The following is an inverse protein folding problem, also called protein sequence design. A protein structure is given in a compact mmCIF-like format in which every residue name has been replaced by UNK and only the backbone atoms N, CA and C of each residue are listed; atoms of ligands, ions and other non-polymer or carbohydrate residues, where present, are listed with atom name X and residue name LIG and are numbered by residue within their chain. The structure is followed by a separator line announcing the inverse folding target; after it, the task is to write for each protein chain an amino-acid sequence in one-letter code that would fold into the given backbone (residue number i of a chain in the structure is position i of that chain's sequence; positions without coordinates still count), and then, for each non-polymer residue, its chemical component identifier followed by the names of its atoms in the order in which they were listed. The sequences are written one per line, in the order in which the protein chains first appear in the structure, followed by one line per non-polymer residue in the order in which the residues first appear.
data_IF_912241913784
#
_entry.id   IF_912241913784
#
_cell.length_a   1.000
_cell.length_b   1.000
_cell.length_c   1.000
_cell.angle_alpha   90.00
_cell.angle_beta   90.00
_cell.angle_gamma   90.00
#
_symmetry.space_group_name_H-M   'P 1'
#
loop_
_entity.id
_entity.type
_entity.pdbx_description
1 polymer ?
#
# COMPACT_ATOMS: atom_id res chain seq x y z
N UNK A 1 -9.35 0.10 67.06
CA UNK A 1 -8.13 -0.17 66.49
C UNK A 1 -7.58 0.66 66.09
N UNK A 2 -6.47 1.39 66.66
CA UNK A 2 -6.32 2.83 66.51
C UNK A 2 -4.66 2.47 66.77
N UNK A 3 -3.94 3.53 65.72
CA UNK A 3 -2.62 3.53 65.48
C UNK A 3 -1.78 2.60 65.62
N UNK A 4 -0.22 2.16 65.21
CA UNK A 4 0.93 2.76 65.53
C UNK A 4 1.80 3.11 64.43
N UNK A 5 2.71 4.03 64.58
CA UNK A 5 3.65 4.26 63.84
C UNK A 5 4.93 4.24 64.69
N UNK A 6 5.71 3.40 63.30
CA UNK A 6 7.11 3.53 64.34
C UNK A 6 8.55 4.45 62.83
N UNK A 7 9.27 5.20 63.21
CA UNK A 7 9.92 5.31 62.65
C UNK A 7 11.58 5.14 62.29
N UNK A 8 12.07 4.74 61.43
CA UNK A 8 13.39 4.61 61.91
C UNK A 8 14.36 5.23 60.59
N UNK A 9 14.90 5.86 60.82
CA UNK A 9 16.54 6.77 60.32
C UNK A 9 16.88 6.43 58.97
N UNK A 10 17.11 7.65 58.30
CA UNK A 10 17.60 8.08 57.22
C UNK A 10 19.48 7.49 57.96
N UNK A 11 19.96 6.33 56.83
CA UNK A 11 21.04 6.71 56.27
C UNK A 11 21.92 7.35 54.89
N UNK A 12 22.31 7.87 54.84
CA UNK A 12 22.71 8.98 53.70
C UNK A 12 24.37 8.38 53.78
N UNK A 13 23.81 7.12 52.17
CA UNK A 13 25.06 6.97 51.66
C UNK A 13 25.44 7.41 50.07
N UNK A 14 26.01 8.76 50.12
CA UNK A 14 26.71 9.68 49.02
C UNK A 14 27.81 8.58 48.44
N UNK A 15 26.90 7.72 46.81
CA UNK A 15 27.25 7.35 45.92
C UNK A 15 26.97 8.35 45.07
N UNK A 16 28.38 8.90 44.23
CA UNK A 16 28.08 10.30 43.47
C UNK A 16 27.87 9.05 41.86
N UNK A 17 26.15 9.49 41.90
CA UNK A 17 26.17 9.44 40.35
C UNK A 17 27.18 9.85 39.58
N UNK A 18 28.11 10.06 38.90
CA UNK A 18 28.59 10.03 37.41
C UNK A 18 27.32 10.13 36.50
N UNK A 19 26.41 11.01 36.19
CA UNK A 19 25.78 11.26 35.23
C UNK A 19 27.04 11.74 33.96
N UNK A 20 26.71 10.75 33.31
CA UNK A 20 27.39 11.25 32.17
C UNK A 20 26.37 11.49 31.28
N UNK A 21 26.72 13.11 30.46
CA UNK A 21 25.24 13.22 30.23
C UNK A 21 25.33 12.22 28.88
N UNK A 22 24.01 11.90 28.85
CA UNK A 22 22.97 11.44 27.75
C UNK A 22 22.84 12.81 26.89
N UNK A 23 23.50 12.49 25.89
CA UNK A 23 23.38 13.98 24.97
C UNK A 23 22.28 13.56 24.02
N UNK A 24 21.42 14.50 24.35
CA UNK A 24 19.99 14.70 23.78
C UNK A 24 19.26 14.23 22.73
N UNK A 25 19.40 12.52 22.54
CA UNK A 25 19.31 12.75 20.81
C UNK A 25 17.66 12.96 20.24
N UNK A 26 18.20 14.37 19.25
CA UNK A 26 16.97 15.26 18.98
C UNK A 26 16.51 14.49 18.46
N UNK A 27 15.27 15.26 18.04
CA UNK A 27 14.03 14.49 18.04
C UNK A 27 14.05 14.01 16.67
N UNK A 28 13.04 13.00 15.64
CA UNK A 28 13.30 13.65 14.14
C UNK A 28 13.15 14.61 13.65
N UNK A 29 12.13 15.39 14.09
CA UNK A 29 12.25 16.81 13.69
C UNK A 29 13.36 17.62 13.90
N UNK A 30 14.02 17.35 15.24
CA UNK A 30 15.06 18.03 15.02
C UNK A 30 16.48 17.79 14.13
N UNK A 31 16.61 16.88 13.75
CA UNK A 31 17.47 16.19 13.09
C UNK A 31 17.30 15.68 11.38
N UNK A 32 16.27 16.24 11.07
CA UNK A 32 16.05 16.71 9.84
C UNK A 32 15.62 17.87 9.50
N UNK A 33 15.31 18.98 10.18
CA UNK A 33 15.41 20.05 10.12
C UNK A 33 16.83 21.01 8.93
N UNK A 34 16.46 21.36 7.82
CA UNK A 34 17.46 22.03 7.39
C UNK A 34 18.16 22.75 7.55
N UNK A 35 19.67 23.05 7.37
CA UNK A 35 20.59 23.81 8.13
C UNK A 35 20.04 25.09 7.81
N UNK A 36 20.74 26.00 9.10
CA UNK A 36 20.09 27.83 8.80
C UNK A 36 20.66 28.14 7.73
N UNK A 37 19.41 28.58 7.36
CA UNK A 37 18.85 29.44 5.90
C UNK A 37 19.24 28.65 4.88
N UNK A 38 18.96 27.53 4.53
CA UNK A 38 18.75 26.28 3.98
C UNK A 38 16.52 26.01 4.09
N UNK A 39 16.55 25.59 2.70
CA UNK A 39 15.09 24.95 2.11
C UNK A 39 15.07 23.35 2.66
N UNK A 40 14.14 22.79 2.59
CA UNK A 40 14.13 21.44 2.70
C UNK A 40 14.05 20.76 1.08
N UNK A 41 14.45 19.89 0.37
CA UNK A 41 15.11 19.36 -0.29
C UNK A 41 13.13 19.05 -1.13
N UNK A 42 13.26 19.42 -2.45
CA UNK A 42 11.42 20.00 -3.06
C UNK A 42 11.69 18.65 -4.71
N UNK A 43 11.18 18.23 -4.72
CA UNK A 43 10.13 17.14 -6.70
C UNK A 43 9.79 18.19 -6.84
N UNK A 44 9.38 17.49 -7.73
CA UNK A 44 8.55 18.40 -8.98
C UNK A 44 6.74 18.68 -8.24
N UNK A 45 6.98 17.88 -7.25
CA UNK A 45 5.00 18.54 -6.91
C UNK A 45 5.75 18.32 -5.35
N UNK A 46 6.51 18.09 -4.56
CA UNK A 46 6.52 17.99 -3.05
C UNK A 46 7.25 18.50 -2.57
N UNK A 47 7.45 19.24 -1.06
CA UNK A 47 8.60 19.17 -0.63
C UNK A 47 8.76 18.10 0.58
N UNK A 48 10.00 17.68 0.98
CA UNK A 48 10.42 16.70 1.39
C UNK A 48 11.33 16.31 2.48
N UNK A 49 10.39 15.98 3.72
CA UNK A 49 11.58 15.86 4.84
C UNK A 49 11.67 14.94 5.37
N UNK A 50 12.89 14.33 5.67
CA UNK A 50 13.10 12.53 5.42
C UNK A 50 14.30 12.12 6.28
N UNK A 51 14.32 11.32 7.08
CA UNK A 51 15.95 10.70 7.51
C UNK A 51 15.96 9.41 6.80
N UNK A 52 16.06 8.86 5.58
CA UNK A 52 16.89 8.10 4.43
C UNK A 52 17.44 8.55 4.31
N UNK A 53 18.41 7.74 3.15
CA UNK A 53 19.82 8.25 2.76
C UNK A 53 19.13 8.72 1.27
N UNK A 54 20.10 9.51 0.25
CA UNK A 54 19.16 10.51 -0.42
C UNK A 54 18.82 9.89 -1.68
N UNK A 55 19.61 8.53 -2.25
CA UNK A 55 18.89 7.52 -3.13
C UNK A 55 17.62 7.03 -2.82
N UNK A 56 17.23 6.34 -1.57
CA UNK A 56 15.76 6.33 -1.32
C UNK A 56 15.21 7.16 -1.10
N UNK A 57 15.46 8.49 -0.36
CA UNK A 57 14.35 9.55 -0.41
C UNK A 57 13.86 9.64 -1.74
N UNK A 58 14.36 10.21 -2.42
CA UNK A 58 14.48 10.48 -4.00
C UNK A 58 13.97 9.34 -4.85
N UNK A 59 14.15 8.23 -4.75
CA UNK A 59 13.04 7.08 -5.60
C UNK A 59 11.45 7.49 -4.91
N UNK A 60 11.50 7.75 -3.87
CA UNK A 60 10.59 7.78 -3.56
C UNK A 60 9.53 9.17 -3.84
N UNK A 61 9.89 10.05 -3.84
CA UNK A 61 10.06 11.39 -4.05
C UNK A 61 9.30 11.07 -5.53
N UNK A 62 10.64 10.64 -6.53
CA UNK A 62 9.98 10.05 -8.26
C UNK A 62 8.81 9.62 -8.00
N UNK A 63 8.72 8.77 -7.33
CA UNK A 63 6.87 7.70 -7.56
C UNK A 63 5.83 8.64 -7.03
N UNK A 64 5.95 9.51 -6.06
CA UNK A 64 5.15 10.53 -5.78
C UNK A 64 4.99 11.49 -6.89
N UNK A 65 5.49 12.14 -7.12
CA UNK A 65 5.66 12.56 -8.80
C UNK A 65 5.08 12.31 -9.80
N UNK A 66 5.45 10.73 -10.41
CA UNK A 66 4.56 10.21 -11.18
C UNK A 66 3.50 9.58 -11.27
N UNK A 67 2.94 9.57 -9.70
CA UNK A 67 1.53 9.57 -9.61
C UNK A 67 0.65 10.50 -8.99
N UNK A 68 1.33 11.50 -8.94
CA UNK A 68 1.07 13.15 -8.87
C UNK A 68 0.54 13.06 -10.67
N UNK A 69 1.26 13.04 -11.68
CA UNK A 69 1.42 13.26 -12.75
C UNK A 69 -0.26 12.27 -13.27
N UNK A 70 0.16 11.05 -13.19
CA UNK A 70 -1.32 10.32 -13.17
C UNK A 70 -2.98 10.42 -13.15
N UNK A 71 -2.59 10.50 -11.23
CA UNK A 71 -4.32 11.80 -10.91
C UNK A 71 -4.38 12.41 -11.67
N UNK A 72 -3.16 13.53 -11.93
CA UNK A 72 -3.80 14.54 -12.88
C UNK A 72 -4.12 14.07 -14.40
N UNK A 73 -3.14 13.58 -14.60
CA UNK A 73 -4.35 12.62 -16.07
C UNK A 73 -5.44 11.87 -15.99
N UNK A 74 -6.01 11.21 -15.02
CA UNK A 74 -6.85 10.29 -15.25
C UNK A 74 -8.12 11.52 -14.78
N UNK A 75 -8.19 12.22 -13.97
CA UNK A 75 -9.11 12.67 -12.86
C UNK A 75 -9.55 14.07 -13.45
N UNK A 76 -7.97 15.06 -14.10
CA UNK A 76 -8.43 16.16 -14.18
C UNK A 76 -8.47 16.55 -15.97
N UNK A 77 -7.55 16.09 -16.26
CA UNK A 77 -7.47 16.56 -17.90
C UNK A 77 -8.55 16.05 -18.85
N UNK A 78 -9.58 15.19 -18.39
CA UNK A 78 -10.46 14.21 -19.03
C UNK A 78 -12.29 15.15 -17.99
N UNK A 79 -12.22 15.89 -17.18
CA UNK A 79 -13.14 16.51 -16.36
C UNK A 79 -13.34 17.89 -16.20
N UNK A 80 -11.81 18.40 -16.01
CA UNK A 80 -11.78 20.37 -16.06
C UNK A 80 -11.90 20.74 -14.62
N UNK A 81 -11.79 19.66 -13.62
CA UNK A 81 -12.02 19.71 -12.25
C UNK A 81 -10.89 21.38 -11.65
N UNK A 82 -11.77 21.90 -10.80
CA UNK A 82 -10.81 22.95 -10.13
C UNK A 82 -10.58 22.83 -9.11
N UNK A 83 -9.45 23.50 -8.23
CA UNK A 83 -8.71 23.68 -7.46
C UNK A 83 -10.19 24.39 -6.24
N UNK A 84 -10.12 23.98 -5.11
CA UNK A 84 -11.19 24.23 -4.37
C UNK A 84 -10.53 24.45 -2.80
N UNK A 85 -9.30 23.67 -2.49
CA UNK A 85 -8.67 23.85 -1.28
C UNK A 85 -7.65 23.88 -1.65
N UNK A 86 -6.37 24.69 -0.02
CA UNK A 86 -5.18 24.70 -0.56
C UNK A 86 -4.42 23.37 -1.04
N UNK A 87 -3.73 23.64 -1.50
CA UNK A 87 -2.69 21.95 -1.66
C UNK A 87 -1.95 22.30 -0.67
N UNK A 88 -1.50 20.66 0.12
CA UNK A 88 -0.69 20.89 0.83
C UNK A 88 0.57 19.89 0.30
N UNK A 89 1.56 20.18 -0.22
CA UNK A 89 2.94 19.38 -0.69
C UNK A 89 3.90 18.99 0.39
N UNK A 90 3.50 18.89 1.38
CA UNK A 90 4.57 18.29 2.33
C UNK A 90 4.59 16.93 2.57
N UNK A 91 5.78 16.27 2.30
CA UNK A 91 6.23 14.96 2.57
C UNK A 91 6.70 14.35 3.31
N UNK A 92 6.85 13.10 4.89
CA UNK A 92 7.12 13.42 5.73
C UNK A 92 7.42 11.82 5.84
N UNK A 93 9.47 11.17 5.27
CA UNK A 93 9.11 10.18 5.05
C UNK A 93 10.46 9.58 6.72
N UNK A 94 10.07 8.23 7.40
CA UNK A 94 10.22 8.27 8.24
C UNK A 94 11.06 6.88 8.05
N UNK A 95 12.81 6.42 8.28
CA UNK A 95 13.05 5.27 8.70
C UNK A 95 12.29 4.32 9.49
N UNK A 96 11.96 4.68 10.31
CA UNK A 96 11.25 3.89 11.75
C UNK A 96 9.94 4.35 11.83
N UNK A 97 8.80 3.58 12.38
CA UNK A 97 7.76 3.74 12.52
C UNK A 97 7.49 4.55 14.27
N UNK A 98 8.44 4.28 15.05
CA UNK A 98 8.19 5.33 16.30
C UNK A 98 7.88 6.86 15.85
N UNK A 99 9.40 6.85 15.16
CA UNK A 99 9.57 8.15 14.90
C UNK A 99 8.28 9.00 14.14
N UNK A 100 7.72 8.14 13.41
CA UNK A 100 6.18 8.69 12.07
C UNK A 100 4.86 8.72 13.91
N UNK A 101 4.83 7.93 14.59
CA UNK A 101 4.11 7.94 15.24
C UNK A 101 4.37 9.60 16.47
N UNK A 102 5.41 9.47 16.85
CA UNK A 102 6.01 10.23 17.98
C UNK A 102 6.17 11.87 17.02
N UNK A 103 6.38 11.99 16.04
CA UNK A 103 6.31 13.27 14.68
C UNK A 103 5.00 14.02 14.84
N UNK A 104 3.79 12.79 14.45
CA UNK A 104 2.60 13.18 14.33
C UNK A 104 1.77 13.48 15.47
N UNK A 105 2.34 12.85 16.87
CA UNK A 105 1.79 13.34 18.34
C UNK A 105 2.04 14.79 18.48
N UNK A 106 3.41 14.85 18.48
CA UNK A 106 3.94 15.83 18.84
C UNK A 106 3.94 17.53 18.26
N UNK A 107 4.26 17.20 16.82
CA UNK A 107 4.22 18.15 16.00
C UNK A 107 2.72 18.51 15.16
N UNK A 108 2.09 17.78 14.95
CA UNK A 108 0.49 17.97 14.38
C UNK A 108 -0.57 17.40 15.45
N UNK A 109 -0.40 17.56 16.85
CA UNK A 109 -1.44 16.48 17.55
C UNK A 109 -2.09 15.41 17.21
N UNK A 110 -1.60 14.67 16.07
CA UNK A 110 -2.17 13.56 15.52
C UNK A 110 -2.17 12.14 15.74
N UNK A 111 -3.07 10.87 16.11
CA UNK A 111 -2.39 9.73 17.05
C UNK A 111 -2.70 8.94 15.66
N UNK A 112 -0.98 8.63 15.03
CA UNK A 112 -1.47 7.81 14.01
C UNK A 112 -1.46 6.11 14.43
N UNK A 113 -1.40 6.02 15.43
CA UNK A 113 -1.77 4.52 15.69
C UNK A 113 -2.79 3.69 14.99
N UNK A 114 -1.76 2.53 14.39
CA UNK A 114 -2.68 1.59 13.39
C UNK A 114 -3.02 2.10 11.82
N UNK A 115 -2.23 3.09 11.65
CA UNK A 115 -2.12 3.49 10.45
C UNK A 115 -0.83 3.25 9.62
N UNK A 116 -0.99 2.71 8.33
CA UNK A 116 0.83 2.68 7.53
C UNK A 116 1.24 3.85 6.84
N UNK A 117 0.25 4.28 6.97
CA UNK A 117 0.51 6.07 6.18
C UNK A 117 -0.18 6.84 6.59
N UNK A 118 -0.26 8.10 6.42
CA UNK A 118 -1.50 9.19 6.56
C UNK A 118 -1.34 10.39 5.86
N UNK A 119 -2.15 10.67 5.04
CA UNK A 119 -2.75 12.23 4.48
C UNK A 119 -3.35 12.66 5.54
N UNK A 120 -2.96 14.36 6.47
CA UNK A 120 -3.59 15.14 6.96
C UNK A 120 -3.53 16.43 7.31
N UNK A 121 -4.76 16.96 7.54
CA UNK A 121 -4.92 18.28 7.58
C UNK A 121 -4.86 18.77 9.34
N UNK A 122 -4.43 19.61 9.90
CA UNK A 122 -4.51 19.71 11.56
C UNK A 122 -4.27 21.33 11.62
N UNK A 123 -4.50 21.90 12.11
CA UNK A 123 -4.33 23.51 12.71
C UNK A 123 -3.21 23.64 12.57
N UNK A 124 -1.96 22.71 13.11
CA UNK A 124 -0.40 22.86 13.40
C UNK A 124 0.03 22.66 11.76
N UNK A 125 -0.64 21.98 10.97
CA UNK A 125 -0.16 21.67 9.47
C UNK A 125 -0.59 20.45 8.66
N UNK A 126 -0.38 20.09 8.01
CA UNK A 126 -0.67 18.93 6.93
C UNK A 126 0.03 18.50 6.05
N UNK A 127 0.36 17.41 5.09
CA UNK A 127 0.88 16.53 4.81
C UNK A 127 0.84 15.15 4.94
N UNK A 128 1.37 14.35 4.11
CA UNK A 128 1.39 12.80 3.81
C UNK A 128 2.51 12.47 4.64
N UNK A 129 2.54 11.51 5.50
CA UNK A 129 3.50 10.42 5.94
C UNK A 129 3.49 9.07 5.86
N UNK A 130 4.88 8.60 5.86
CA UNK A 130 4.72 7.48 5.94
C UNK A 130 6.35 6.51 6.38
N UNK A 131 6.44 5.21 6.86
CA UNK A 131 7.60 5.07 7.12
C UNK A 131 7.94 3.49 6.66
N UNK A 132 9.25 3.06 6.49
CA UNK A 132 9.55 2.41 5.63
C UNK A 132 10.01 0.61 6.30
N UNK A 133 10.14 1.32 7.84
CA UNK A 133 10.76 0.48 8.81
C UNK A 133 9.92 -1.02 8.56
N UNK A 134 10.89 -2.61 8.20
CA UNK A 134 10.33 -3.85 7.87
C UNK A 134 8.93 -3.66 7.18
N UNK A 135 8.70 -3.16 6.08
CA UNK A 135 7.98 -3.32 5.38
C UNK A 135 8.42 -3.36 3.75
N UNK A 136 7.79 -4.43 3.15
CA UNK A 136 8.44 -5.01 1.67
C UNK A 136 7.58 -3.46 1.07
N UNK A 137 8.61 -3.52 0.12
CA UNK A 137 8.71 -2.04 -1.21
C UNK A 137 7.04 -1.65 -1.46
N UNK A 138 6.54 -3.14 -1.83
CA UNK A 138 5.17 -3.03 -2.70
C UNK A 138 3.95 -2.71 -1.51
N UNK A 139 4.51 -2.65 -0.44
CA UNK A 139 3.57 -1.80 0.70
C UNK A 139 3.91 -0.87 0.78
N UNK A 140 4.99 -0.27 0.55
CA UNK A 140 5.21 1.36 0.72
C UNK A 140 4.65 1.85 -0.64
N UNK A 141 5.16 1.58 -1.86
CA UNK A 141 4.36 1.99 -2.60
C UNK A 141 2.78 1.91 -2.90
N UNK A 142 2.22 1.26 -2.17
CA UNK A 142 0.53 0.87 -1.99
C UNK A 142 0.43 2.19 -1.47
N UNK A 143 0.49 2.23 0.31
CA UNK A 143 0.64 3.13 0.60
C UNK A 143 0.58 4.84 0.30
N UNK A 144 2.16 5.28 -0.34
CA UNK A 144 2.10 6.14 -0.54
C UNK A 144 1.46 6.50 -1.99
N UNK A 145 0.85 5.16 -2.88
CA UNK A 145 -0.25 5.96 -3.93
C UNK A 145 -1.35 5.89 -3.43
N UNK A 146 -1.92 5.07 -2.10
CA UNK A 146 -3.23 5.43 -1.32
C UNK A 146 -3.50 6.85 -0.56
N UNK A 147 -2.53 7.31 0.19
CA UNK A 147 -2.52 8.35 0.97
C UNK A 147 -2.23 9.83 -0.30
N UNK A 148 -1.08 9.57 -1.30
CA UNK A 148 -0.97 10.29 -2.24
C UNK A 148 -2.17 10.77 -2.98
N UNK A 149 -3.53 9.64 -3.47
CA UNK A 149 -4.31 10.39 -3.65
C UNK A 149 -5.37 11.23 -3.20
N UNK A 150 -5.32 10.57 -1.25
CA UNK A 150 -6.11 11.45 -0.58
C UNK A 150 -5.64 12.79 -0.41
N UNK A 151 -4.23 12.97 -0.24
CA UNK A 151 -3.75 14.71 -0.60
C UNK A 151 -4.09 15.01 -1.91
N UNK A 152 -4.12 14.41 -3.08
CA UNK A 152 -4.02 15.25 -4.36
C UNK A 152 -5.57 15.48 -4.57
N UNK A 153 -6.82 14.43 -3.96
CA UNK A 153 -8.33 14.52 -3.88
C UNK A 153 -8.54 15.69 -3.20
N UNK A 154 -7.95 16.12 -1.80
CA UNK A 154 -8.65 17.15 -0.89
C UNK A 154 -7.97 18.08 -1.41
N UNK A 155 -7.09 18.84 -2.59
CA UNK A 155 -7.07 19.95 -3.09
C UNK A 155 -8.35 20.52 -4.16
N UNK A 156 -8.84 19.48 -4.76
CA UNK A 156 -9.98 19.13 -5.51
C UNK A 156 -11.65 18.91 -4.96
N UNK A 157 -11.63 18.32 -3.92
CA UNK A 157 -12.63 17.96 -3.27
C UNK A 157 -12.74 18.72 -2.05
N UNK A 158 -11.83 19.33 -1.10
CA UNK A 158 -12.02 19.03 0.48
C UNK A 158 -12.60 17.78 1.05
N UNK A 159 -13.07 18.42 1.87
CA UNK A 159 -14.39 16.98 2.53
C UNK A 159 -15.36 16.74 1.81
N UNK A 160 -15.53 17.04 0.82
CA UNK A 160 -16.65 16.68 0.31
C UNK A 160 -16.77 15.22 -0.99
N UNK A 161 -15.89 14.86 -0.50
CA UNK A 161 -16.15 13.14 -1.48
C UNK A 161 -16.65 12.41 -0.13
N UNK A 162 -17.24 11.51 -0.66
CA UNK A 162 -18.09 10.48 -0.46
C UNK A 162 -16.92 9.35 0.18
N UNK A 163 -17.17 8.66 1.07
CA UNK A 163 -16.29 7.64 1.80
C UNK A 163 -16.05 6.61 0.86
N UNK A 164 -16.88 6.35 0.35
CA UNK A 164 -16.56 4.86 -0.40
C UNK A 164 -16.01 5.38 -1.86
N UNK A 165 -15.85 6.25 -2.21
CA UNK A 165 -15.51 7.35 -4.04
C UNK A 165 -13.99 7.31 -3.41
N UNK A 166 -13.75 8.05 -1.82
CA UNK A 166 -12.59 8.85 -1.83
C UNK A 166 -11.85 7.59 -1.24
N UNK A 167 -12.23 6.79 -1.01
CA UNK A 167 -11.55 5.16 -0.04
C UNK A 167 -11.59 4.31 -1.61
N UNK A 168 -12.30 4.35 -2.24
CA UNK A 168 -12.31 3.70 -3.43
C UNK A 168 -11.14 3.81 -4.44
N UNK A 169 -11.36 4.78 -4.85
CA UNK A 169 -10.44 5.63 -5.70
C UNK A 169 -8.47 5.84 -5.16
N UNK A 170 -8.62 5.78 -3.57
CA UNK A 170 -7.48 5.63 -2.69
C UNK A 170 -6.88 4.13 -3.40
N UNK A 171 -7.53 2.92 -3.20
CA UNK A 171 -7.34 1.81 -3.87
C UNK A 171 -6.94 1.65 -4.67
N UNK A 172 -7.83 2.02 -5.93
CA UNK A 172 -8.14 1.72 -6.88
C UNK A 172 -6.72 2.43 -7.74
N UNK A 173 -5.72 3.26 -7.36
CA UNK A 173 -4.61 4.03 -7.33
C UNK A 173 -3.57 3.23 -6.64
N UNK A 174 -3.64 2.74 -5.81
CA UNK A 174 -3.11 1.87 -4.42
C UNK A 174 -2.56 0.70 -5.12
N UNK A 175 -3.17 0.10 -5.89
CA UNK A 175 -3.12 -0.87 -6.22
C UNK A 175 -2.20 -0.82 -7.80
N UNK A 176 -2.27 0.67 -8.51
CA UNK A 176 -1.40 1.00 -9.48
C UNK A 176 -0.01 0.20 -9.53
N UNK A 177 0.26 0.19 -11.00
CA UNK A 177 1.74 -0.46 -11.01
C UNK A 177 2.73 0.34 -11.53
N UNK A 178 3.54 0.45 -11.00
CA UNK A 178 4.21 2.20 -11.24
C UNK A 178 6.03 1.87 -11.68
N UNK A 179 6.51 1.82 -12.50
CA UNK A 179 7.85 1.72 -13.41
C UNK A 179 8.45 2.62 -13.88
N UNK A 180 9.57 3.62 -13.26
CA UNK A 180 9.98 4.70 -13.79
C UNK A 180 8.98 5.36 -13.78
N UNK A 181 8.31 6.41 -14.99
CA UNK A 181 7.53 6.88 -15.39
C UNK A 181 6.25 6.29 -15.80
N UNK A 182 6.02 4.91 -16.26
CA UNK A 182 5.08 4.39 -17.07
C UNK A 182 4.15 3.89 -15.63
N UNK A 183 2.97 4.29 -15.53
CA UNK A 183 1.73 3.43 -14.24
C UNK A 183 0.78 3.15 -15.05
N UNK A 184 0.53 1.69 -14.88
CA UNK A 184 -0.93 0.69 -14.78
C UNK A 184 -1.70 0.98 -13.72
N UNK A 185 -2.87 1.54 -14.03
CA UNK A 185 -3.94 1.40 -13.38
C UNK A 185 -4.85 0.60 -13.41
N UNK A 186 -5.89 0.20 -12.16
CA UNK A 186 -6.34 -0.46 -12.50
C UNK A 186 -6.34 -2.08 -12.36
N UNK A 187 -5.28 -2.13 -11.49
CA UNK A 187 -5.10 -3.40 -11.53
C UNK A 187 -6.01 -3.89 -10.19
N UNK A 188 -5.65 -5.72 -10.43
CA UNK A 188 -6.88 -6.00 -9.29
C UNK A 188 -6.10 -7.17 -8.46
N UNK A 189 -6.05 -6.99 -7.11
CA UNK A 189 -5.27 -8.11 -6.51
C UNK A 189 -6.37 -9.13 -6.43
N UNK A 190 -5.72 -10.51 -6.46
CA UNK A 190 -6.24 -11.64 -6.59
C UNK A 190 -7.38 -11.69 -5.17
N UNK A 191 -6.76 -11.43 -4.12
CA UNK A 191 -7.85 -11.71 -2.54
C UNK A 191 -8.27 -10.29 -3.07
N UNK A 192 -8.52 -9.48 -3.35
CA UNK A 192 -9.97 -8.16 -2.72
C UNK A 192 -10.89 -8.76 -4.03
N UNK A 193 -10.46 -9.23 -5.09
CA UNK A 193 -11.30 -10.00 -6.23
C UNK A 193 -12.49 -10.95 -5.46
N UNK A 194 -11.23 -11.80 -5.34
CA UNK A 194 -12.21 -13.11 -4.35
C UNK A 194 -13.25 -12.97 -3.48
N UNK A 195 -12.72 -11.89 -2.46
CA UNK A 195 -13.32 -11.32 -1.27
C UNK A 195 -14.95 -10.86 -1.58
N UNK A 196 -14.80 -9.97 -2.62
CA UNK A 196 -15.79 -9.41 -3.46
C UNK A 196 -16.83 -10.58 -3.87
N UNK A 197 -16.37 -11.23 -4.92
CA UNK A 197 -16.84 -11.95 -5.70
C UNK A 197 -17.51 -13.04 -4.82
N UNK A 198 -16.67 -13.52 -3.93
CA UNK A 198 -17.45 -14.65 -2.23
C UNK A 198 -18.81 -13.44 -1.63
N UNK A 199 -18.82 -11.74 -1.36
CA UNK A 199 -19.75 -11.35 -0.51
C UNK A 199 -20.51 -10.97 -1.45
N UNK A 200 -20.17 -11.18 -2.74
CA UNK A 200 -21.58 -10.94 -3.82
C UNK A 200 -22.20 -12.17 -3.72
N UNK A 201 -21.64 -13.41 -3.77
CA UNK A 201 -22.18 -14.86 -3.94
C UNK A 201 -23.17 -15.33 -2.92
N UNK A 202 -22.59 -14.82 -1.89
CA UNK A 202 -23.05 -15.22 -0.43
C UNK A 202 -24.15 -14.30 0.12
N UNK A 203 -24.72 -13.10 -0.78
CA UNK A 203 -25.33 -12.07 -0.86
C UNK A 203 -25.24 -11.34 0.81
N UNK A 204 -23.66 -10.90 0.80
CA UNK A 204 -22.70 -10.54 2.35
C UNK A 204 -22.32 -8.94 2.38
N UNK A 205 -22.42 -8.89 0.67
CA UNK A 205 -22.39 -7.36 0.30
C UNK A 205 -23.08 -5.97 0.74
N UNK A 206 -22.20 -5.00 0.89
CA UNK A 206 -23.46 -3.77 1.56
C UNK A 206 -24.02 -3.07 0.41
N UNK A 207 -25.68 -3.38 0.95
CA UNK A 207 -26.36 -3.03 -0.14
C UNK A 207 -25.55 -0.92 -0.77
N UNK A 208 -25.97 -1.30 -1.69
CA UNK A 208 -25.66 0.24 -2.62
C UNK A 208 -26.06 1.96 -2.08
N UNK A 209 -27.43 1.53 -1.87
CA UNK A 209 -28.12 2.41 -1.09
C UNK A 209 -27.90 2.84 -0.06
N UNK A 210 -27.04 2.33 1.23
CA UNK A 210 -26.45 1.72 2.58
C UNK A 210 -25.06 2.72 2.26
N UNK A 211 -24.21 1.78 1.15
CA UNK A 211 -23.10 2.26 1.11
C UNK A 211 -22.57 3.71 0.32
N UNK A 212 -23.69 4.23 -0.67
CA UNK A 212 -23.57 5.47 -1.40
C UNK A 212 -24.00 6.54 -0.24
N UNK A 213 -24.70 6.37 0.54
CA UNK A 213 -25.18 7.26 1.68
C UNK A 213 -24.35 7.06 3.01
N UNK A 214 -23.36 6.43 3.46
CA UNK A 214 -22.69 6.63 4.40
C UNK A 214 -21.58 7.63 4.25
N UNK A 215 -21.75 8.44 5.68
CA UNK A 215 -21.12 9.59 5.92
C UNK A 215 -19.76 9.16 6.45
N UNK A 216 -18.81 10.38 7.00
CA UNK A 216 -17.76 9.87 7.58
C UNK A 216 -17.92 8.87 8.84
N UNK A 217 -18.95 9.83 9.56
CA UNK A 217 -18.81 9.24 11.38
C UNK A 217 -19.43 7.33 10.98
N UNK A 218 -20.53 6.90 10.23
CA UNK A 218 -20.52 5.66 9.81
C UNK A 218 -19.59 4.69 9.63
N UNK A 219 -18.73 5.38 8.76
CA UNK A 219 -17.80 4.57 7.59
C UNK A 219 -16.44 4.49 8.76
N UNK A 220 -16.22 5.82 9.84
CA UNK A 220 -15.09 5.85 10.90
C UNK A 220 -15.88 4.83 12.07
N UNK A 221 -17.04 4.83 12.31
CA UNK A 221 -17.76 3.56 13.39
C UNK A 221 -16.96 2.07 12.72
N UNK A 222 -17.32 1.71 11.79
CA UNK A 222 -17.02 0.53 11.00
C UNK A 222 -15.32 0.02 11.04
N UNK A 223 -14.29 1.35 10.67
CA UNK A 223 -13.38 0.87 10.94
C UNK A 223 -12.68 0.58 12.51
N UNK A 224 -13.33 1.21 13.28
CA UNK A 224 -12.80 1.00 14.53
C UNK A 224 -13.54 -0.19 14.96
N UNK A 225 -14.55 -0.43 14.88
CA UNK A 225 -15.39 -2.19 15.23
C UNK A 225 -14.64 -3.45 14.18
N UNK A 226 -13.53 -2.99 13.66
CA UNK A 226 -12.74 -3.85 12.67
C UNK A 226 -13.39 -4.70 11.52
N UNK A 227 -14.83 -3.50 11.17
CA UNK A 227 -15.64 -4.32 10.25
C UNK A 227 -15.47 -3.55 8.99
N UNK A 228 -14.58 -2.81 8.63
CA UNK A 228 -14.23 -2.16 7.38
C UNK A 228 -13.64 -2.71 6.13
N UNK A 229 -12.84 -3.55 6.31
CA UNK A 229 -12.35 -4.56 5.29
C UNK A 229 -13.54 -4.77 4.01
N UNK A 230 -14.26 -4.95 3.85
CA UNK A 230 -15.45 -5.34 3.16
C UNK A 230 -15.91 -3.90 2.15
N UNK A 231 -15.82 -2.45 3.44
CA UNK A 231 -16.25 -1.76 2.53
C UNK A 231 -15.09 -1.17 1.88
N UNK A 232 -14.18 -1.19 2.24
CA UNK A 232 -12.97 -0.91 1.36
C UNK A 232 -12.91 -1.73 -0.02
N UNK A 233 -12.96 -3.19 0.17
CA UNK A 233 -13.11 -3.80 -0.48
C UNK A 233 -13.98 -3.55 -2.02
N UNK A 234 -15.20 -3.70 -1.79
CA UNK A 234 -16.82 -3.24 -2.10
C UNK A 234 -16.40 -1.47 -3.15
N UNK A 235 -16.10 -0.47 -2.15
CA UNK A 235 -15.54 0.64 -3.06
C UNK A 235 -14.48 0.67 -3.98
N UNK A 236 -13.39 0.05 -3.72
CA UNK A 236 -12.68 -0.52 -4.96
C UNK A 236 -13.43 -0.99 -6.04
N UNK A 237 -13.72 -2.01 -5.80
CA UNK A 237 -14.97 -2.56 -6.91
C UNK A 237 -16.00 -2.31 -7.21
N UNK A 238 -16.30 -1.32 -6.98
CA UNK A 238 -17.43 -0.28 -7.55
C UNK A 238 -16.37 0.92 -8.44
N UNK A 239 -15.48 1.50 -8.04
CA UNK A 239 -14.58 2.27 -8.99
C UNK A 239 -14.38 1.58 -10.35
N UNK A 240 -13.69 0.53 -10.07
CA UNK A 240 -13.16 -0.66 -11.31
C UNK A 240 -14.43 -0.90 -11.90
N UNK A 241 -15.85 -0.97 -11.43
CA UNK A 241 -17.30 -1.32 -12.67
C UNK A 241 -17.23 0.11 -13.37
N UNK A 242 -17.62 1.29 -12.25
CA UNK A 242 -17.34 2.53 -12.87
C UNK A 242 -16.30 2.92 -14.26
N UNK A 243 -14.86 2.56 -13.83
CA UNK A 243 -14.19 2.47 -15.13
C UNK A 243 -14.14 1.24 -16.68
N UNK A 244 -14.24 0.22 -15.70
CA UNK A 244 -14.49 -0.86 -16.63
C UNK A 244 -15.04 -1.22 -17.48
N UNK A 245 -16.51 -1.67 -16.25
CA UNK A 245 -17.86 -2.22 -16.27
C UNK A 245 -18.30 -1.70 -17.52
N UNK A 246 -19.02 -2.82 -18.43
CA UNK A 246 -19.88 -3.09 -19.58
C UNK A 246 -18.76 -2.35 -20.80
N UNK A 247 -17.66 -2.84 -20.62
CA UNK A 247 -16.53 -2.12 -21.58
C UNK A 247 -16.42 -0.68 -22.08
N UNK A 248 -16.05 -0.01 -20.13
CA UNK A 248 -16.09 1.10 -19.86
C UNK A 248 -16.88 2.24 -20.21
N UNK A 249 -18.30 1.75 -20.56
CA UNK A 249 -19.58 2.61 -20.71
C UNK A 249 -20.37 3.58 -19.83
N UNK A 250 -19.67 3.32 -18.29
CA UNK A 250 -19.86 4.20 -17.78
C UNK A 250 -18.97 5.85 -17.68
N UNK A 251 -17.53 6.03 -17.91
CA UNK A 251 -16.72 6.87 -17.73
C UNK A 251 -17.22 8.21 -18.43
N UNK A 252 -17.81 8.03 -18.51
CA UNK A 252 -18.62 9.61 -18.83
C UNK A 252 -19.50 10.12 -18.04
N UNK A 253 -20.47 9.50 -17.33
CA UNK A 253 -20.94 9.57 -16.46
C UNK A 253 -20.04 9.52 -14.75
N UNK A 254 -19.22 8.93 -14.89
CA UNK A 254 -18.32 8.96 -13.88
C UNK A 254 -17.44 10.16 -13.43
N UNK A 255 -16.65 11.17 -15.18
CA UNK A 255 -16.48 12.01 -14.99
C UNK A 255 -17.15 12.71 -14.75
N UNK A 256 -18.85 12.73 -15.43
CA UNK A 256 -20.11 14.18 -15.23
C UNK A 256 -20.20 14.00 -13.24
N UNK A 257 -19.75 13.00 -12.52
CA UNK A 257 -20.41 12.83 -11.49
C UNK A 257 -19.17 13.20 -10.74
N UNK A 258 -18.00 13.27 -10.35
CA UNK A 258 -16.59 13.75 -10.32
C UNK A 258 -17.09 15.41 -9.97
N UNK A 259 -17.12 15.91 -11.52
CA UNK A 259 -17.54 17.17 -11.63
C UNK A 259 -18.87 18.03 -10.91
N UNK A 260 -20.00 17.37 -10.55
CA UNK A 260 -20.87 17.56 -10.05
C UNK A 260 -20.27 17.22 -8.22
N UNK A 261 -19.97 16.56 -8.24
CA UNK A 261 -18.67 16.76 -6.68
C UNK A 261 -18.39 18.09 -6.46
N UNK A 262 -17.15 18.20 -7.38
CA UNK A 262 -16.52 19.96 -7.19
C UNK A 262 -17.51 20.81 -7.32
N UNK A 263 -18.65 20.62 -7.93
CA UNK A 263 -19.39 22.04 -7.81
C UNK A 263 -19.81 22.04 -6.82
N UNK A 264 -20.00 21.27 -6.14
CA UNK A 264 -20.86 20.99 -4.55
C UNK A 264 -21.96 20.40 -4.54
N UNK A 265 -22.10 19.64 -5.35
CA UNK A 265 -23.61 18.97 -5.38
C UNK A 265 -23.39 17.97 -4.11
N UNK A 266 -24.44 17.38 -3.47
CA UNK A 266 -24.13 16.76 -2.36
C UNK A 266 -24.00 15.20 -2.96
N UNK A 267 -22.97 14.57 -1.93
CA UNK A 267 -22.43 13.46 -3.01
C UNK A 267 -23.44 12.19 -4.05
N UNK A 268 -24.53 11.92 -2.81
CA UNK A 268 -26.03 11.28 -3.63
C UNK A 268 -26.54 11.66 -4.65
N UNK A 269 -26.58 12.79 -4.86
CA UNK A 269 -27.73 13.29 -5.67
C UNK A 269 -26.51 13.92 -6.74
N UNK A 270 -25.46 13.91 -6.65
CA UNK A 270 -24.44 13.90 -7.75
C UNK A 270 -23.98 12.73 -8.75
N UNK A 271 -24.09 11.45 -7.57
CA UNK A 271 -24.36 10.25 -8.30
C UNK A 271 -25.97 9.74 -9.25
N UNK A 272 -26.61 10.02 -8.31
CA UNK A 272 -28.56 9.57 -8.94
C UNK A 272 -28.33 10.97 -10.18
N UNK A 273 -27.88 11.81 -10.45
CA UNK A 273 -27.72 12.67 -11.84
C UNK A 273 -26.62 12.12 -12.30
N UNK A 274 -25.88 11.73 -12.27
CA UNK A 274 -25.02 11.87 -13.40
C UNK A 274 -24.98 9.80 -13.94
N UNK A 275 -25.72 9.43 -13.19
CA UNK A 275 -25.94 8.26 -13.81
C UNK A 275 -27.48 8.08 -14.01
N UNK A 276 -28.14 8.87 -14.12
CA UNK A 276 -29.86 8.71 -14.49
C UNK A 276 -30.48 8.15 -13.37
N UNK A 277 -30.00 7.84 -11.79
CA UNK A 277 -30.90 7.47 -11.10
C UNK A 277 -32.02 8.10 -10.49
N UNK A 278 -33.28 7.58 -10.82
CA UNK A 278 -34.27 8.16 -10.83
C UNK A 278 -35.07 8.37 -9.66
N UNK A 279 -34.88 6.88 -9.35
CA UNK A 279 -36.13 6.09 -8.29
C UNK A 279 -35.10 4.90 -7.83
N UNK A 280 -35.48 4.29 -6.45
CA UNK A 280 -34.38 3.63 -5.46
C UNK A 280 -34.10 2.29 -6.88
N UNK A 281 -35.31 1.99 -7.40
CA UNK A 281 -35.24 0.44 -8.36
C UNK A 281 -34.34 0.95 -9.56
N UNK A 282 -33.68 1.86 -10.00
CA UNK A 282 -32.62 2.46 -10.66
C UNK A 282 -31.07 2.32 -9.68
N UNK A 283 -31.14 1.83 -8.53
CA UNK A 283 -29.79 1.62 -7.89
C UNK A 283 -29.78 0.51 -7.82
N UNK A 284 -30.94 -0.41 -7.57
CA UNK A 284 -31.13 -1.94 -7.97
C UNK A 284 -30.51 -2.62 -8.64
N UNK A 285 -31.21 -1.66 -10.06
CA UNK A 285 -30.50 -1.99 -11.22
C UNK A 285 -28.81 -1.86 -11.51
N UNK A 286 -28.66 -1.00 -11.25
CA UNK A 286 -26.95 -0.56 -11.27
C UNK A 286 -26.38 -1.48 -10.08
N UNK A 287 -26.87 -1.95 -9.03
CA UNK A 287 -26.09 -2.26 -8.32
C UNK A 287 -26.28 -3.97 -8.75
N UNK A 288 -27.29 -4.41 -9.33
CA UNK A 288 -27.46 -6.14 -9.86
C UNK A 288 -26.17 -5.91 -11.21
N UNK A 289 -26.13 -4.61 -12.18
CA UNK A 289 -25.00 -4.67 -13.17
C UNK A 289 -23.44 -4.97 -12.50
N UNK A 290 -23.47 -4.16 -11.14
CA UNK A 290 -22.01 -4.04 -10.51
C UNK A 290 -21.93 -5.50 -9.77
N UNK A 291 -22.62 -6.14 -9.86
CA UNK A 291 -22.71 -7.97 -9.46
C UNK A 291 -22.60 -8.77 -10.21
N UNK A 292 -23.11 -8.55 -11.38
CA UNK A 292 -22.85 -9.38 -12.78
C UNK A 292 -21.42 -9.43 -13.25
N UNK A 293 -20.88 -8.02 -12.88
CA UNK A 293 -19.42 -7.69 -13.18
C UNK A 293 -18.21 -8.11 -12.12
N UNK A 294 -19.03 -7.84 -10.93
CA UNK A 294 -17.54 -8.51 -9.81
C UNK A 294 -17.92 -10.01 -9.54
N UNK A 295 -19.09 -11.09 -10.33
CA UNK A 295 -18.79 -12.31 -10.67
C UNK A 295 -17.67 -12.88 -11.30
N UNK A 296 -17.59 -11.70 -12.31
CA UNK A 296 -16.82 -12.43 -13.71
C UNK A 296 -15.38 -11.75 -13.79
N UNK A 297 -14.93 -10.17 -12.56
CA UNK A 297 -14.10 -9.99 -12.92
C UNK A 297 -12.93 -10.40 -12.43
N UNK A 298 -11.63 -10.67 -13.12
CA UNK A 298 -10.36 -11.19 -13.19
C UNK A 298 -9.09 -9.87 -12.49
N UNK A 299 -8.76 -11.13 -11.42
CA UNK A 299 -7.13 -10.27 -10.83
C UNK A 299 -6.38 -9.71 -12.35
N UNK A 300 -5.72 -8.78 -12.35
CA UNK A 300 -4.74 -8.28 -13.07
C UNK A 300 -3.44 -9.49 -12.60
N UNK A 301 -2.76 -9.85 -13.87
CA UNK A 301 -1.32 -11.03 -13.87
C UNK A 301 -0.35 -9.81 -13.43
N UNK A 302 -0.23 -8.92 -13.30
CA UNK A 302 1.30 -8.27 -12.85
C UNK A 302 0.75 -8.43 -11.31
N UNK A 303 -0.05 -7.34 -10.44
CA UNK A 303 -0.08 -7.67 -9.05
C UNK A 303 -0.16 -8.93 -8.63
N UNK A 304 -1.04 -10.15 -9.28
CA UNK A 304 -0.72 -11.19 -8.97
C UNK A 304 0.23 -12.17 -8.90
N UNK A 305 1.43 -11.98 -10.22
CA UNK A 305 2.63 -12.64 -10.56
C UNK A 305 3.96 -11.45 -9.14
N UNK A 306 3.99 -10.26 -8.80
CA UNK A 306 4.66 -9.96 -7.77
C UNK A 306 4.39 -10.48 -6.41
N UNK A 307 2.91 -10.94 -6.05
CA UNK A 307 2.57 -11.80 -4.94
C UNK A 307 2.92 -13.30 -5.10
N UNK A 308 3.08 -13.38 -5.99
CA UNK A 308 3.44 -14.94 -5.79
C UNK A 308 5.06 -15.08 -5.97
N UNK A 309 5.61 -13.84 -6.66
CA UNK A 309 7.22 -14.24 -6.38
C UNK A 309 7.53 -13.79 -5.13
N UNK A 310 6.71 -13.11 -4.27
CA UNK A 310 6.88 -12.49 -2.91
C UNK A 310 6.57 -13.97 -1.88
N UNK A 311 5.78 -14.61 -2.22
CA UNK A 311 5.74 -16.11 -1.82
C UNK A 311 6.29 -16.85 -1.95
N UNK A 312 6.51 -17.17 -3.27
CA UNK A 312 7.99 -18.07 -3.75
C UNK A 312 9.16 -17.41 -3.29
N UNK A 313 9.67 -16.59 -3.09
CA UNK A 313 11.02 -16.20 -2.38
C UNK A 313 10.76 -15.90 -0.94
N UNK A 314 9.58 -16.33 -0.46
CA UNK A 314 9.93 -16.37 1.10
C UNK A 314 9.84 -17.90 1.27
N UNK A 315 8.97 -18.58 0.67
CA UNK A 315 9.14 -20.20 0.64
C UNK A 315 10.19 -20.69 0.47
N UNK A 316 11.14 -20.42 -0.77
CA UNK A 316 12.39 -20.81 -1.03
C UNK A 316 13.69 -20.58 -0.07
N UNK A 317 13.28 -18.74 0.92
CA UNK A 317 14.24 -18.85 1.63
C UNK A 317 14.00 -19.58 3.07
N UNK A 318 13.17 -20.25 3.40
CA UNK A 318 12.74 -21.22 4.24
C UNK A 318 13.02 -22.17 3.90
N UNK A 319 12.91 -22.79 2.87
CA UNK A 319 13.04 -24.19 2.15
C UNK A 319 15.18 -24.58 2.31
N UNK A 320 15.61 -22.99 2.19
CA UNK A 320 17.08 -22.67 1.58
C UNK A 320 17.49 -22.45 3.05
N UNK A 321 16.65 -22.24 4.20
CA UNK A 321 17.42 -22.12 5.14
C UNK A 321 17.54 -23.12 6.01
N UNK A 322 16.72 -24.40 5.64
CA UNK A 322 16.72 -25.65 6.06
C UNK A 322 17.57 -26.83 5.20
N UNK A 323 18.54 -26.14 4.36
CA UNK A 323 19.46 -26.89 3.61
C UNK A 323 18.71 -27.69 1.77
N UNK A 324 17.20 -27.19 1.92
CA UNK A 324 16.80 -27.34 0.87
C UNK A 324 17.83 -26.74 -0.13
N UNK A 325 17.54 -27.47 -1.83
CA UNK A 325 18.15 -26.83 -2.90
C UNK A 325 17.68 -27.28 -4.32
N UNK A 326 16.07 -26.68 -4.55
CA UNK A 326 15.16 -27.39 -5.58
C UNK A 326 16.00 -26.74 -6.97
N UNK A 327 16.18 -27.02 -7.79
CA UNK A 327 16.37 -26.90 -9.45
C UNK A 327 16.07 -26.22 -10.19
N UNK A 328 14.41 -26.37 -10.09
CA UNK A 328 13.03 -25.83 -10.49
C UNK A 328 12.37 -25.67 -9.45
N UNK A 329 10.67 -24.78 -10.50
CA UNK A 329 10.12 -24.35 -9.46
C UNK A 329 9.11 -25.95 -8.75
N UNK A 330 9.20 -26.73 -9.84
CA UNK A 330 8.37 -28.03 -9.36
C UNK A 330 9.22 -28.54 -8.37
N UNK A 331 10.46 -28.88 -8.26
CA UNK A 331 11.11 -29.03 -6.60
C UNK A 331 10.83 -28.08 -5.67
N UNK A 332 10.89 -27.07 -5.96
CA UNK A 332 10.34 -25.90 -4.85
C UNK A 332 8.58 -25.93 -4.52
N UNK A 333 8.33 -26.28 -5.46
CA UNK A 333 6.56 -26.26 -5.23
C UNK A 333 6.96 -27.44 -3.92
N UNK A 334 7.07 -28.83 -4.29
CA UNK A 334 6.80 -29.51 -3.23
C UNK A 334 7.59 -29.64 -2.16
N UNK A 335 9.29 -29.05 -1.96
CA UNK A 335 9.65 -28.58 -1.05
C UNK A 335 9.19 -27.83 0.18
N UNK A 336 8.42 -26.72 -0.44
CA UNK A 336 7.50 -25.97 0.47
C UNK A 336 6.07 -26.61 0.82
N UNK A 337 5.43 -27.57 -0.15
CA UNK A 337 4.25 -28.34 0.49
C UNK A 337 4.87 -29.42 1.81
N UNK A 338 5.64 -29.84 1.31
CA UNK A 338 6.46 -31.12 2.82
C UNK A 338 7.07 -29.91 4.00
N UNK A 339 7.09 -28.44 4.15
CA UNK A 339 7.63 -27.86 4.32
C UNK A 339 6.12 -27.08 5.31
N UNK A 340 5.59 -27.38 4.46
CA UNK A 340 3.50 -26.78 5.12
C UNK A 340 3.72 -25.44 5.30
N UNK A 341 4.74 -24.90 4.02
CA UNK A 341 4.85 -23.76 4.38
C UNK A 341 3.52 -22.65 3.94
N UNK A 342 3.45 -21.38 4.81
CA UNK A 342 2.14 -20.89 4.74
C UNK A 342 2.65 -19.34 5.22
N UNK A 343 2.48 -18.32 3.85
CA UNK A 343 3.22 -16.65 3.70
C UNK A 343 1.30 -16.26 4.60
N UNK A 344 1.90 -14.84 5.34
CA UNK A 344 1.11 -13.80 5.60
C UNK A 344 1.25 -12.94 5.34
N UNK A 345 0.63 -11.66 4.83
CA UNK A 345 0.92 -10.01 3.94
C UNK A 345 -0.85 -9.36 5.02
N UNK A 346 -0.47 -8.18 5.25
CA UNK A 346 -1.11 -7.05 5.50
C UNK A 346 -1.93 -6.36 4.80
N UNK A 347 -2.83 -5.77 4.29
CA UNK A 347 -2.91 -4.48 3.99
C UNK A 347 -4.33 -3.75 4.71
N UNK A 348 -4.67 -2.21 4.90
CA UNK A 348 -5.72 -2.20 5.44
C UNK A 348 -6.41 -2.65 6.07
N UNK A 349 -6.30 -3.27 7.23
CA UNK A 349 -7.16 -4.09 7.88
C UNK A 349 -7.43 -5.74 7.43
N UNK A 350 -7.24 -6.09 6.36
CA UNK A 350 -7.64 -7.49 5.99
C UNK A 350 -5.52 -8.00 5.41
N UNK A 351 -6.28 -9.00 6.01
CA UNK A 351 -4.59 -10.76 5.75
C UNK A 351 -4.21 -10.97 4.82
N UNK A 352 -4.31 -11.24 3.75
CA UNK A 352 -3.51 -12.05 2.83
C UNK A 352 -2.80 -13.61 3.40
N UNK A 353 -3.53 -14.81 3.09
CA UNK A 353 -2.93 -16.03 3.48
C UNK A 353 -2.85 -16.58 2.67
N UNK A 354 -0.99 -17.37 2.31
CA UNK A 354 -1.00 -18.56 0.78
C UNK A 354 -0.47 -19.24 1.58
N UNK A 355 -1.25 -20.51 1.10
CA UNK A 355 -0.85 -21.71 1.39
C UNK A 355 -0.25 -22.70 0.40
N UNK A 356 0.93 -23.30 0.62
CA UNK A 356 1.83 -24.01 -0.39
C UNK A 356 0.74 -25.34 -0.55
N UNK A 357 -0.11 -25.46 -0.02
CA UNK A 357 -1.00 -26.34 -0.39
C UNK A 357 -2.00 -26.54 -1.02
N UNK A 358 -2.18 -25.10 -1.88
CA UNK A 358 -3.19 -24.62 -2.74
C UNK A 358 -2.50 -24.30 -4.27
N UNK A 359 -2.87 -25.13 -5.25
CA UNK A 359 -2.17 -25.02 -6.43
C UNK A 359 -2.57 -23.01 -7.39
N UNK A 360 -3.70 -22.85 -6.58
CA UNK A 360 -3.97 -21.18 -7.11
C UNK A 360 -2.79 -20.30 -6.53
N UNK A 361 -2.39 -20.57 -5.63
CA UNK A 361 -1.02 -19.69 -5.38
C UNK A 361 0.21 -19.76 -6.07
N UNK A 362 0.52 -20.90 -6.50
CA UNK A 362 1.44 -20.52 -7.59
C UNK A 362 1.32 -20.33 -9.04
N UNK A 363 0.01 -20.49 -9.58
CA UNK A 363 -0.49 -19.42 -10.97
C UNK A 363 -0.91 -18.14 -10.76
N UNK A 364 -0.44 -17.53 -12.23
CA UNK A 364 -0.45 -16.39 -12.39
C UNK A 364 -1.85 -16.50 -13.24
N UNK A 365 -2.74 -15.46 -12.82
CA UNK A 365 -4.13 -15.44 -13.64
C UNK A 365 -3.42 -14.70 -15.14
N UNK A 366 -4.21 -15.28 -16.39
CA UNK A 366 -4.98 -14.64 -17.46
C UNK A 366 -5.33 -13.07 -17.09
N UNK A 367 -4.74 -12.23 -18.21
CA UNK A 367 -5.75 -10.82 -18.53
C UNK A 367 -5.42 -10.56 -19.54
N UNK A 368 -6.02 -9.28 -19.70
CA UNK A 368 -6.08 -8.81 -21.42
C UNK A 368 -4.94 -8.00 -21.90
N UNK A 369 -4.32 -8.30 -20.68
CA UNK A 369 -2.68 -7.13 -20.77
C UNK A 369 -1.46 -7.66 -22.07
N UNK A 370 -1.89 -9.12 -21.28
CA UNK A 370 -0.36 -10.10 -21.18
C UNK A 370 -1.33 -11.06 -22.64
N UNK A 371 -0.54 -11.23 -23.95
CA UNK A 371 -1.04 -12.39 -24.71
C UNK A 371 -0.96 -13.78 -25.18
N UNK A 372 0.35 -13.46 -23.65
CA UNK A 372 0.85 -15.00 -23.56
C UNK A 372 0.75 -15.89 -22.17
N UNK A 373 0.55 -16.36 -21.83
CA UNK A 373 0.48 -17.45 -20.59
C UNK A 373 1.66 -16.83 -19.89
N UNK A 374 1.77 -16.17 -18.24
CA UNK A 374 2.66 -15.27 -17.57
C UNK A 374 3.36 -16.78 -16.90
N UNK A 375 4.63 -17.12 -16.67
CA UNK A 375 5.30 -17.73 -15.95
C UNK A 375 6.41 -17.42 -14.83
N UNK A 376 6.20 -18.21 -13.59
CA UNK A 376 8.03 -17.69 -13.19
C UNK A 376 8.89 -18.93 -13.64
N UNK A 377 9.98 -18.40 -13.26
CA UNK A 377 10.82 -19.74 -13.43
C UNK A 377 12.17 -19.50 -12.40
N UNK A 378 12.89 -20.30 -12.07
CA UNK A 378 13.95 -20.25 -11.16
C UNK A 378 15.44 -20.25 -12.03
N UNK A 379 16.09 -18.92 -11.76
CA UNK A 379 17.14 -18.69 -12.65
C UNK A 379 18.75 -18.90 -11.94
N UNK A 380 19.73 -19.70 -12.06
CA UNK A 380 20.68 -19.91 -11.63
C UNK A 380 21.46 -17.90 -11.30
N UNK A 381 21.89 -17.77 -10.45
CA UNK A 381 23.01 -16.92 -10.07
C UNK A 381 24.01 -16.68 -10.78
N UNK A 382 24.87 -15.77 -11.51
CA UNK A 382 26.31 -15.25 -12.12
C UNK A 382 26.98 -15.41 -11.03
N UNK A 383 28.33 -16.06 -11.04
CA UNK A 383 29.10 -16.91 -10.65
C UNK A 383 29.82 -15.70 -9.68
N UNK A 384 30.34 -15.53 -8.21
CA UNK A 384 30.82 -14.47 -7.50
C UNK A 384 31.89 -14.11 -8.11
N UNK A 385 32.56 -13.06 -8.68
CA UNK A 385 33.57 -11.79 -9.02
C UNK A 385 34.62 -12.13 -7.93
N UNK A 386 35.80 -12.31 -8.04
CA UNK A 386 36.61 -12.08 -6.68
C UNK A 386 36.70 -12.95 -5.28
N UNK A 387 38.00 -13.19 -4.95
CA UNK A 387 37.65 -14.33 -3.92
C UNK A 387 37.00 -14.26 -2.36
N UNK A 388 36.87 -13.09 -2.41
CA UNK A 388 35.91 -12.51 -1.23
C UNK A 388 34.71 -13.35 -1.23
N UNK A 389 34.50 -12.47 -2.24
CA UNK A 389 32.95 -13.26 -2.92
C UNK A 389 32.51 -14.60 -2.79
N UNK A 390 33.80 -15.34 -3.25
CA UNK A 390 33.15 -16.75 -3.71
C UNK A 390 33.58 -17.58 -2.54
N UNK A 391 34.60 -16.90 -1.47
CA UNK A 391 34.10 -17.79 -0.08
C UNK A 391 33.17 -17.47 0.46
N UNK A 392 32.27 -16.40 0.51
CA UNK A 392 30.99 -16.18 1.58
C UNK A 392 29.97 -16.99 0.11
N UNK A 393 30.18 -17.14 -1.23
CA UNK A 393 29.71 -18.00 -1.46
C UNK A 393 29.14 -19.45 -1.04
N UNK A 394 30.44 -20.42 -0.88
CA UNK A 394 30.72 -21.54 -0.51
C UNK A 394 30.33 -21.31 1.17
N UNK A 395 30.24 -20.18 2.04
CA UNK A 395 30.20 -20.48 3.21
C UNK A 395 28.44 -20.13 3.47
N UNK A 396 27.88 -19.43 2.79
CA UNK A 396 26.34 -18.73 2.33
C UNK A 396 26.20 -18.72 1.35
N UNK A 397 25.72 -19.94 0.24
CA UNK A 397 24.94 -20.32 -0.98
C UNK A 397 23.85 -18.85 -1.29
N UNK A 398 24.12 -18.25 -1.91
CA UNK A 398 22.63 -17.26 -2.52
C UNK A 398 21.36 -18.28 -2.84
N UNK A 399 20.31 -17.86 -3.17
CA UNK A 399 19.32 -19.10 -3.44
C UNK A 399 19.61 -18.69 -4.94
N UNK A 400 18.62 -19.06 -5.56
CA UNK A 400 18.32 -19.06 -7.21
C UNK A 400 17.45 -17.62 -7.16
N UNK A 401 17.40 -16.74 -8.83
CA UNK A 401 16.66 -15.77 -8.63
C UNK A 401 15.23 -16.17 -8.89
N UNK A 402 14.10 -15.89 -8.67
CA UNK A 402 13.15 -15.72 -9.43
C UNK A 402 12.52 -14.83 -10.35
N UNK A 403 11.84 -14.98 -11.63
CA UNK A 403 12.00 -14.25 -12.72
C UNK A 403 10.29 -14.47 -13.26
N UNK A 404 9.15 -13.72 -13.64
CA UNK A 404 8.43 -14.23 -14.66
C UNK A 404 8.80 -14.22 -16.22
N UNK A 405 7.87 -14.43 -16.86
CA UNK A 405 8.28 -14.47 -18.52
C UNK A 405 6.63 -13.98 -19.04
N UNK A 406 7.51 -13.41 -20.32
CA UNK A 406 5.91 -12.70 -20.57
C UNK A 406 5.21 -11.39 -20.14
N UNK A 407 5.47 -11.31 -18.83
CA UNK A 407 4.52 -10.10 -18.27
C UNK A 407 4.61 -8.87 -18.54
N UNK A 408 3.91 -8.42 -19.16
CA UNK A 408 3.84 -6.91 -19.11
C UNK A 408 3.33 -5.83 -18.24
N UNK A 409 3.86 -4.53 -18.03
CA UNK A 409 4.50 -3.93 -19.01
C UNK A 409 6.51 -4.67 -19.25
N UNK A 410 6.80 -5.44 -18.17
CA UNK A 410 7.69 -5.73 -17.70
C UNK A 410 7.67 -7.12 -17.52
N UNK A 411 9.05 -8.46 -17.72
CA UNK A 411 8.91 -8.99 -16.40
C UNK A 411 9.60 -8.58 -15.52
N UNK A 412 9.43 -9.24 -13.90
CA UNK A 412 9.67 -8.68 -12.97
C UNK A 412 10.23 -9.65 -12.24
N UNK A 413 11.39 -9.61 -11.18
CA UNK A 413 12.06 -11.01 -10.26
C UNK A 413 12.35 -10.53 -8.96
N UNK A 414 12.60 -11.38 -8.51
CA UNK A 414 13.52 -11.53 -6.80
C UNK A 414 14.89 -11.68 -7.34
N UNK A 415 15.91 -10.58 -6.50
CA UNK A 415 16.68 -9.93 -6.48
C UNK A 415 17.44 -10.31 -5.32
N UNK A 416 18.41 -11.18 -4.80
CA UNK A 416 18.82 -11.47 -3.31
C UNK A 416 19.83 -10.58 -3.10
N UNK A 417 19.81 -10.22 -1.72
CA UNK A 417 20.94 -9.53 -1.25
C UNK A 417 21.38 -9.84 -0.12
N UNK A 418 22.39 -9.60 0.42
CA UNK A 418 22.72 -9.93 1.88
C UNK A 418 22.96 -8.32 2.71
N UNK A 419 22.30 -8.82 4.13
CA UNK A 419 22.00 -7.71 4.87
C UNK A 419 23.73 -6.89 5.08
N UNK A 420 23.36 -5.90 5.45
CA UNK A 420 24.60 -5.10 5.75
C UNK A 420 25.16 -4.94 6.76
N UNK A 421 24.23 -5.89 7.83
CA UNK A 421 24.77 -6.31 9.51
C UNK A 421 25.28 -7.38 9.77
N UNK A 422 24.85 -8.14 9.05
CA UNK A 422 25.07 -9.51 8.66
C UNK A 422 24.99 -10.57 7.62
N UNK A 423 26.30 -10.55 6.93
CA UNK A 423 26.32 -11.26 5.64
C UNK A 423 25.67 -12.67 5.39
N UNK A 424 25.26 -12.83 5.96
CA UNK A 424 24.77 -14.38 6.59
C UNK A 424 23.31 -14.43 6.17
N UNK A 425 22.44 -13.24 6.51
CA UNK A 425 20.89 -12.86 6.62
C UNK A 425 20.84 -12.97 5.20
N UNK A 426 19.93 -13.11 4.50
CA UNK A 426 19.62 -13.03 2.77
C UNK A 426 18.06 -12.37 2.59
N UNK A 427 18.02 -11.09 2.66
CA UNK A 427 17.05 -10.15 2.13
C UNK A 427 16.97 -10.28 0.15
N UNK A 428 15.28 -9.77 0.02
CA UNK A 428 15.19 -9.52 -1.58
C UNK A 428 14.24 -8.17 -1.88
N UNK A 429 14.87 -8.06 -3.15
CA UNK A 429 13.84 -6.71 -3.77
C UNK A 429 13.41 -7.64 -5.08
N UNK A 430 11.79 -6.75 -5.08
CA UNK A 430 11.33 -7.31 -6.39
C UNK A 430 12.06 -6.15 -7.42
N UNK A 431 12.85 -6.49 -8.25
CA UNK A 431 13.23 -5.92 -9.84
C UNK A 431 12.53 -6.41 -10.83
N UNK A 432 12.47 -5.18 -11.76
CA UNK A 432 12.21 -5.50 -13.33
C UNK A 432 13.40 -5.82 -13.94
N UNK A 433 13.06 -6.89 -15.07
CA UNK A 433 14.09 -7.61 -15.61
C UNK A 433 14.29 -6.98 -16.97
#
# INVERSE_FOLDING_TARGET
MVMNAAVVALCAALLGASSVPQQAVGTWWDSTAPPLGQKLPTSRYYTIRSDLGATQTKQYADHLDTMYGEFTKQLIAQSGLRKRSPEYPNVLIFSKQRDYLDTLRTQFGINGTGSGGMFFVSPRGAGLAFWVEGLPKQRVEHVIQHEGFHQFAYAFFGNEMPPWLNEGLAEFFGESVVEGTSVIIGQASPQVVDQVRKAVNQDKYIPFMDLLQMDDQRWNGNVRNGNAGLQYMQSWSMVQFLVYGENGKYGASFTAMLKLLNDGTKPFDAMRKAFSLAAESDVLRFEARWKEYAKVAKPGAYVAARGRLEFLAEGLRDVWAKGGRPKDLAELHVAMREAKFQYTSSSHDYVTKLDAADDANFAIPDDEVNTKPVTIELVANKPPKGTKAKKLEEQSPMPPMLRTRNLRPNDVGISWYRSTTDPTQLNYDIVVN
#
